data_IF_479174618315
#
_entry.id   IF_479174618315
#
_cell.length_a   1.000
_cell.length_b   1.000
_cell.length_c   1.000
_cell.angle_alpha   90.00
_cell.angle_beta   90.00
_cell.angle_gamma   90.00
#
_symmetry.space_group_name_H-M   'P 1'
#
loop_
_entity.id
_entity.type
_entity.pdbx_description
1 polymer ?
#
# COMPACT_ATOMS: atom_id res chain seq x y z
N UNK A 1 8.42 7.19 -9.16
CA UNK A 1 8.72 6.05 -8.79
C UNK A 1 7.21 5.35 -8.97
N UNK A 2 7.80 3.50 -9.38
CA UNK A 2 6.54 2.74 -10.10
C UNK A 2 6.48 2.23 -8.85
N UNK A 3 4.77 2.43 -8.23
CA UNK A 3 4.64 1.23 -7.12
C UNK A 3 3.68 0.15 -7.18
N UNK A 4 3.86 0.04 -8.73
CA UNK A 4 3.70 -1.75 -9.10
C UNK A 4 3.85 -2.51 -8.49
N UNK A 5 4.97 -2.70 -7.55
CA UNK A 5 5.17 -4.05 -6.46
C UNK A 5 4.50 -3.43 -5.22
N UNK A 6 4.43 -2.50 -4.84
CA UNK A 6 3.19 -2.18 -3.43
C UNK A 6 2.10 -2.74 -3.94
N UNK A 7 1.57 -2.00 -5.26
CA UNK A 7 -0.19 -2.75 -5.30
C UNK A 7 0.25 -4.13 -5.67
N UNK A 8 0.58 -5.00 -6.17
CA UNK A 8 0.58 -6.27 -6.76
C UNK A 8 0.62 -6.78 -5.21
N UNK A 9 1.39 -6.34 -4.54
CA UNK A 9 1.25 -6.93 -3.06
C UNK A 9 -0.11 -7.07 -2.14
N UNK A 10 -0.48 -5.77 -2.47
CA UNK A 10 -1.49 -5.62 -1.76
C UNK A 10 -2.61 -6.09 -2.63
N UNK A 11 -2.80 -6.06 -3.80
CA UNK A 11 -4.31 -6.55 -4.39
C UNK A 11 -4.06 -8.04 -4.47
N UNK A 12 -2.83 -8.67 -5.05
CA UNK A 12 -2.84 -10.31 -4.91
C UNK A 12 -2.47 -10.62 -3.92
N UNK A 13 -2.05 -10.16 -2.80
CA UNK A 13 -1.94 -11.00 -1.74
C UNK A 13 -0.35 -11.65 -1.89
N UNK A 14 0.07 -11.74 -2.69
CA UNK A 14 1.08 -12.07 -3.49
C UNK A 14 2.83 -12.21 -2.64
N UNK A 15 3.90 -12.43 -2.74
CA UNK A 15 5.02 -11.98 -2.61
C UNK A 15 5.35 -11.49 -1.19
N UNK A 16 6.59 -11.38 -1.22
CA UNK A 16 7.50 -11.31 0.35
C UNK A 16 7.49 -9.95 1.12
N UNK A 17 7.08 -9.61 2.23
CA UNK A 17 6.20 -8.41 2.55
C UNK A 17 8.21 -7.83 3.10
N UNK A 18 9.17 -8.57 3.04
CA UNK A 18 10.24 -7.97 3.12
C UNK A 18 10.50 -7.55 1.73
N UNK A 19 10.63 -8.44 0.86
CA UNK A 19 11.05 -7.60 -0.44
C UNK A 19 10.51 -6.39 -0.82
N UNK A 20 8.66 -5.91 -0.77
CA UNK A 20 7.94 -4.79 -0.77
C UNK A 20 9.22 -4.04 0.38
N UNK A 21 9.12 -4.49 1.23
CA UNK A 21 9.73 -3.53 2.29
C UNK A 21 11.52 -2.39 1.91
N UNK A 22 12.03 -3.90 1.26
CA UNK A 22 13.32 -3.67 1.10
C UNK A 22 13.83 -2.73 -0.25
N UNK A 23 12.02 -2.51 -1.35
CA UNK A 23 12.38 -1.81 -2.24
C UNK A 23 11.67 -0.78 -1.73
N UNK A 24 10.65 -0.25 -1.25
CA UNK A 24 10.22 0.92 -0.82
C UNK A 24 11.63 1.56 0.14
N UNK A 25 12.69 1.02 0.80
CA UNK A 25 13.51 1.64 1.50
C UNK A 25 14.81 2.08 0.71
N UNK A 26 14.72 1.17 -0.60
CA UNK A 26 15.56 1.55 -1.20
C UNK A 26 15.50 2.82 -2.14
N UNK A 27 14.29 2.70 -2.55
CA UNK A 27 13.69 3.85 -3.68
C UNK A 27 12.62 4.37 -2.73
N UNK A 28 12.71 5.89 -1.89
CA UNK A 28 12.31 6.30 -0.99
C UNK A 28 11.58 7.98 -1.91
N UNK A 29 9.95 7.73 -2.09
CA UNK A 29 9.84 9.13 -2.22
C UNK A 29 10.31 10.30 -1.01
N UNK A 30 10.31 11.17 -1.88
CA UNK A 30 10.86 12.63 -0.99
C UNK A 30 9.68 13.26 -0.36
N UNK A 31 8.41 12.90 -0.93
CA UNK A 31 7.14 13.85 -0.12
C UNK A 31 7.46 13.44 1.55
N UNK A 32 7.46 14.67 2.12
CA UNK A 32 7.46 14.94 3.12
C UNK A 32 6.56 14.07 4.06
N UNK A 33 5.50 13.97 3.58
CA UNK A 33 4.15 12.73 4.39
C UNK A 33 4.92 11.42 4.42
N UNK A 34 5.77 11.20 3.43
CA UNK A 34 6.08 9.44 3.16
C UNK A 34 6.97 9.07 4.63
N UNK A 35 7.88 10.41 5.39
CA UNK A 35 8.56 9.62 5.91
C UNK A 35 8.58 9.49 7.16
N UNK A 36 7.27 9.65 8.21
CA UNK A 36 6.91 9.30 9.28
C UNK A 36 6.87 7.21 8.83
N UNK A 37 6.16 7.13 7.30
CA UNK A 37 6.35 6.05 7.25
C UNK A 37 7.42 4.84 7.21
N UNK A 38 8.27 5.60 6.03
CA UNK A 38 9.80 4.72 5.96
C UNK A 38 10.35 4.64 7.00
N UNK A 39 10.22 5.71 8.18
CA UNK A 39 11.02 5.65 9.41
C UNK A 39 10.31 4.53 10.91
N UNK A 40 9.25 3.98 10.22
CA UNK A 40 8.83 2.96 11.08
C UNK A 40 8.84 1.90 10.11
N UNK A 41 8.92 1.48 9.25
CA UNK A 41 9.63 0.41 8.43
C UNK A 41 10.75 -0.28 8.53
N UNK A 42 12.05 0.90 8.51
CA UNK A 42 12.62 0.70 9.36
C UNK A 42 12.62 0.13 10.12
N UNK A 43 12.16 0.70 11.44
CA UNK A 43 12.06 0.51 12.55
C UNK A 43 11.41 -1.00 12.74
N UNK A 44 10.65 -1.41 12.31
CA UNK A 44 9.94 -2.82 12.41
C UNK A 44 9.83 -3.73 11.70
N UNK A 45 10.03 -2.90 10.10
CA UNK A 45 10.53 -4.13 8.95
C UNK A 45 8.96 -4.88 8.56
N UNK A 46 9.19 -6.11 8.50
CA UNK A 46 8.25 -7.45 8.01
C UNK A 46 7.23 -6.87 9.30
N UNK A 47 7.30 -7.09 10.34
CA UNK A 47 6.50 -6.69 11.41
C UNK A 47 5.39 -5.43 11.42
N UNK A 48 5.35 -4.52 10.49
CA UNK A 48 4.85 -3.91 10.01
C UNK A 48 3.07 -4.16 10.02
N UNK A 49 2.39 -3.18 10.17
CA UNK A 49 0.95 -3.86 9.84
C UNK A 49 0.84 -3.52 8.20
N UNK A 50 -0.38 -4.61 7.57
CA UNK A 50 -0.58 -4.00 6.57
C UNK A 50 -0.92 -2.44 6.21
N UNK A 51 -1.92 -2.21 7.04
CA UNK A 51 -2.42 -0.91 7.36
C UNK A 51 -1.57 0.30 7.08
N UNK A 52 0.28 0.16 7.73
CA UNK A 52 1.26 1.18 7.56
C UNK A 52 1.15 1.19 5.93
N UNK A 53 0.96 -0.49 5.15
CA UNK A 53 1.66 0.07 3.45
C UNK A 53 0.37 0.41 2.73
N UNK A 54 -1.07 0.56 3.19
CA UNK A 54 -2.11 0.87 3.10
C UNK A 54 -1.98 2.46 2.99
N UNK A 55 -1.64 3.16 4.21
CA UNK A 55 -1.28 4.30 4.49
C UNK A 55 -0.31 5.25 3.75
N UNK A 56 0.51 4.35 3.50
CA UNK A 56 1.66 4.71 3.17
C UNK A 56 1.43 4.83 1.43
N UNK A 57 0.58 4.19 0.73
CA UNK A 57 0.23 4.04 -0.76
C UNK A 57 -0.56 5.08 -0.84
N UNK A 58 -1.48 5.71 -0.13
CA UNK A 58 -2.76 6.41 -0.60
C UNK A 58 -1.87 8.10 0.12
N UNK A 59 -0.59 8.34 0.96
CA UNK A 59 0.01 9.19 0.70
C UNK A 59 1.16 9.51 -0.43
N UNK A 60 1.75 8.10 -0.88
CA UNK A 60 2.06 8.44 -2.27
C UNK A 60 1.47 8.39 -3.38
N UNK A 61 -0.15 8.56 -3.35
CA UNK A 61 -1.06 8.90 -3.97
C UNK A 61 -1.24 10.52 -4.10
N UNK A 62 -0.66 11.11 -2.82
CA UNK A 62 -1.08 12.63 -2.74
C UNK A 62 -2.36 12.84 -2.36
N UNK A 63 -2.74 11.41 -1.13
CA UNK A 63 -3.86 11.66 -0.51
C UNK A 63 -3.93 11.79 1.06
N UNK A 64 -4.57 11.87 1.84
CA UNK A 64 -4.67 11.83 3.18
C UNK A 64 -4.70 10.50 3.98
N UNK A 65 -4.02 9.54 4.63
CA UNK A 65 -4.15 8.80 5.40
C UNK A 65 -5.54 8.79 6.30
N UNK A 66 -6.42 9.14 6.18
CA UNK A 66 -7.21 8.87 7.51
C UNK A 66 -7.83 7.37 7.85
N UNK A 67 -8.40 7.16 8.88
CA UNK A 67 -8.74 5.98 9.45
C UNK A 67 -9.61 5.48 8.25
N UNK A 68 -10.81 6.44 7.97
CA UNK A 68 -12.14 5.73 6.63
C UNK A 68 -11.39 5.41 5.57
N UNK A 69 -10.59 6.05 5.12
CA UNK A 69 -9.45 6.02 3.65
C UNK A 69 -8.78 4.72 3.76
N UNK A 70 -8.12 4.49 5.15
CA UNK A 70 -7.20 3.46 4.90
C UNK A 70 -7.64 1.87 5.25
N UNK A 71 -9.28 2.01 5.76
CA UNK A 71 -10.13 1.25 6.10
C UNK A 71 -11.01 0.53 4.63
N UNK A 72 -11.40 2.43 3.81
CA UNK A 72 -11.83 1.68 2.72
C UNK A 72 -11.15 1.01 1.76
N UNK A 73 -9.59 1.75 1.55
CA UNK A 73 -8.99 0.65 0.70
C UNK A 73 -8.15 -1.03 1.05
N UNK A 74 -8.27 -0.82 2.37
CA UNK A 74 -8.62 -2.24 3.06
C UNK A 74 -9.60 -3.27 2.57
N UNK A 75 -10.84 -2.50 2.56
CA UNK A 75 -11.76 -3.52 1.99
C UNK A 75 -11.83 -3.67 0.40
N UNK A 76 -11.28 -2.94 0.19
CA UNK A 76 -10.94 -2.73 -1.50
C UNK A 76 -9.96 -3.69 -1.93
N UNK A 77 -9.05 -3.74 -1.19
CA UNK A 77 -8.19 -5.03 -1.08
C UNK A 77 -8.52 -6.42 -0.89
N UNK A 78 -8.82 -6.25 0.32
CA UNK A 78 -9.89 -7.99 0.79
C UNK A 78 -10.82 -8.48 -0.50
N UNK A 79 -11.32 -7.73 -0.89
CA UNK A 79 -12.57 -8.35 -2.11
C UNK A 79 -11.62 -8.41 -3.50
N UNK A 80 -10.51 -7.76 -3.26
CA UNK A 80 -9.60 -8.27 -4.93
C UNK A 80 -8.53 -9.57 -4.12
N UNK A 81 -8.62 -9.53 -3.08
CA UNK A 81 -7.77 -10.93 -3.12
C UNK A 81 -8.89 -12.57 -2.60
N UNK A 82 -9.99 -12.00 -2.38
CA UNK A 82 -11.28 -13.57 -2.33
C UNK A 82 -11.74 -13.63 -3.55
N UNK A 83 -11.58 -12.79 -4.76
CA UNK A 83 -12.63 -12.79 -5.85
C UNK A 83 -11.97 -13.40 -6.77
N UNK A 84 -12.61 -14.21 -7.72
CA UNK A 84 -12.51 -15.47 -8.49
C UNK A 84 -11.79 -14.27 -9.85
N UNK A 85 -13.08 -13.16 -9.71
CA UNK A 85 -12.59 -12.25 -10.61
C UNK A 85 -12.18 -10.57 -10.33
N UNK A 86 -10.52 -10.36 -10.11
CA UNK A 86 -10.51 -9.11 -9.04
C UNK A 86 -10.79 -7.83 -9.80
N UNK A 87 -11.25 -8.03 -11.51
CA UNK A 87 -11.22 -7.00 -12.19
C UNK A 87 -12.09 -5.79 -11.56
N UNK A 88 -13.10 -5.73 -10.87
CA UNK A 88 -14.00 -5.18 -10.75
C UNK A 88 -13.19 -4.33 -9.21
N UNK A 89 -12.44 -5.05 -8.54
CA UNK A 89 -11.68 -4.27 -7.22
C UNK A 89 -10.76 -3.96 -7.60
N UNK A 90 -10.20 -4.45 -8.66
CA UNK A 90 -8.85 -3.46 -9.09
C UNK A 90 -9.01 -1.93 -9.77
N UNK A 91 -9.73 -1.87 -10.29
CA UNK A 91 -10.62 -1.08 -10.99
C UNK A 91 -10.87 0.08 -9.20
N UNK A 92 -11.78 -0.48 -8.64
CA UNK A 92 -12.16 0.57 -7.58
C UNK A 92 -10.72 1.15 -6.88
N UNK A 93 -9.51 0.46 -6.64
CA UNK A 93 -8.38 0.63 -6.08
C UNK A 93 -7.50 1.41 -6.59
N UNK A 94 -7.69 2.07 -8.04
CA UNK A 94 -6.82 2.86 -8.62
C UNK A 94 -7.98 3.83 -8.77
N UNK A 95 -9.38 3.81 -8.67
CA UNK A 95 -10.11 4.93 -8.29
C UNK A 95 -9.67 5.49 -7.31
N UNK A 96 -9.40 4.70 -6.44
CA UNK A 96 -9.49 5.40 -4.80
C UNK A 96 -7.92 6.31 -4.82
N UNK A 97 -6.96 6.05 -5.63
CA UNK A 97 -5.76 6.10 -5.44
C UNK A 97 -5.42 7.80 -6.43
N UNK A 98 -6.34 7.84 -7.56
CA UNK A 98 -6.71 8.82 -8.47
C UNK A 98 -6.80 9.79 -7.60
#
# INVERSE_FOLDING_TARGET
MNFELLDEYLLAGGGSKHRIIDALLGNRDPAPAALPFYRALEAVGPRAADETLIALRLVLAGKKPSDDAVRRLRTIIAASRSADDPTEARAEYRRALD
#
